data_IF_031262176086
#
_entry.id   IF_031262176086
#
_cell.length_a   1.000
_cell.length_b   1.000
_cell.length_c   1.000
_cell.angle_alpha   90.00
_cell.angle_beta   90.00
_cell.angle_gamma   90.00
#
_symmetry.space_group_name_H-M   'P 1'
#
loop_
_entity.id
_entity.type
_entity.pdbx_description
1 polymer ?
#
# COMPACT_ATOMS: atom_id res chain seq x y z
N UNK A 1 -9.60 6.55 -9.13
CA UNK A 1 -8.12 6.08 -8.49
C UNK A 1 -7.63 7.47 -7.83
N UNK A 2 -6.70 6.96 -7.50
CA UNK A 2 -6.26 8.40 -5.93
C UNK A 2 -5.95 9.50 -6.74
N UNK A 3 -5.21 9.06 -7.71
CA UNK A 3 -5.16 10.89 -8.53
C UNK A 3 -6.13 11.30 -8.68
N UNK A 4 -7.18 10.99 -9.11
CA UNK A 4 -8.33 11.28 -9.42
C UNK A 4 -9.11 11.76 -8.41
N UNK A 5 -9.10 11.34 -7.08
CA UNK A 5 -9.32 11.94 -5.62
C UNK A 5 -9.09 12.99 -5.48
N UNK A 6 -7.59 12.83 -5.54
CA UNK A 6 -6.80 14.00 -5.08
C UNK A 6 -7.12 15.21 -6.22
N UNK A 7 -7.46 15.08 -7.06
CA UNK A 7 -7.35 16.31 -8.40
C UNK A 7 -8.96 16.90 -8.10
N UNK A 8 -9.68 15.94 -8.05
CA UNK A 8 -11.03 16.40 -7.41
C UNK A 8 -11.09 17.41 -6.12
N UNK A 9 -9.74 16.87 -5.34
CA UNK A 9 -9.64 17.83 -3.96
C UNK A 9 -9.48 19.04 -4.18
N UNK A 10 -8.11 18.72 -4.71
CA UNK A 10 -7.41 20.05 -5.21
C UNK A 10 -7.43 20.68 -7.03
N UNK A 11 -8.54 21.14 -7.42
CA UNK A 11 -9.11 21.50 -8.22
C UNK A 11 -7.92 22.60 -9.03
N UNK A 12 -7.50 23.32 -8.50
CA UNK A 12 -6.72 24.76 -8.43
C UNK A 12 -5.04 23.96 -8.95
N UNK A 13 -4.87 22.69 -8.16
CA UNK A 13 -3.54 22.36 -8.39
C UNK A 13 -3.32 21.24 -9.51
N UNK A 14 -2.29 21.84 -10.37
CA UNK A 14 -1.56 20.63 -10.61
C UNK A 14 -1.08 19.78 -10.50
N UNK A 15 -1.46 18.63 -10.85
CA UNK A 15 -0.82 17.03 -10.36
C UNK A 15 0.09 16.28 -11.32
N UNK A 16 1.10 16.34 -10.61
CA UNK A 16 2.17 15.51 -11.53
C UNK A 16 2.40 14.19 -10.84
N UNK A 17 2.70 12.82 -12.12
CA UNK A 17 3.52 11.91 -11.58
C UNK A 17 5.13 12.25 -10.99
N UNK A 18 5.59 11.42 -10.68
CA UNK A 18 6.65 11.20 -10.03
C UNK A 18 6.89 9.46 -9.70
N UNK A 19 8.26 8.60 -9.76
CA UNK A 19 8.18 7.13 -9.46
C UNK A 19 9.48 6.95 -8.59
N UNK A 20 9.14 6.68 -7.41
CA UNK A 20 10.73 6.57 -6.87
C UNK A 20 11.79 5.13 -7.08
N UNK A 21 10.89 4.16 -7.48
CA UNK A 21 11.24 3.02 -8.24
C UNK A 21 11.60 3.20 -9.54
N UNK A 22 13.69 3.37 -9.87
CA UNK A 22 14.46 2.99 -10.92
C UNK A 22 13.63 2.47 -11.75
N UNK A 23 13.30 0.71 -11.51
CA UNK A 23 12.72 -0.48 -11.83
C UNK A 23 11.40 -0.01 -12.74
N UNK A 24 10.49 0.55 -12.05
CA UNK A 24 9.77 1.15 -12.39
C UNK A 24 9.66 2.04 -13.47
N UNK A 25 10.28 3.18 -13.80
CA UNK A 25 10.47 3.77 -14.12
C UNK A 25 10.95 3.40 -15.84
N UNK A 26 12.33 2.34 -15.57
CA UNK A 26 12.75 1.69 -16.47
C UNK A 26 11.91 1.34 -17.20
N UNK A 27 10.80 0.28 -16.34
CA UNK A 27 10.00 -0.58 -16.93
C UNK A 27 8.83 1.01 -18.23
N UNK A 28 8.29 2.01 -17.68
CA UNK A 28 7.41 2.77 -18.32
C UNK A 28 8.37 3.63 -19.65
N UNK A 29 9.58 3.62 -19.83
CA UNK A 29 10.49 4.31 -20.49
C UNK A 29 10.43 3.72 -21.81
N UNK A 30 10.54 1.75 -21.86
CA UNK A 30 10.50 0.94 -22.20
C UNK A 30 9.59 1.22 -23.17
N UNK A 31 8.53 1.49 -22.86
CA UNK A 31 6.84 1.53 -22.91
C UNK A 31 6.82 3.12 -23.78
N UNK A 32 7.70 3.49 -24.10
CA UNK A 32 7.79 5.09 -24.54
C UNK A 32 6.87 6.15 -23.87
N UNK A 33 6.38 5.48 -22.78
CA UNK A 33 6.35 6.75 -21.50
C UNK A 33 7.37 7.07 -20.12
N UNK A 34 8.95 8.05 -20.61
CA UNK A 34 9.50 8.00 -19.61
C UNK A 34 8.71 8.76 -18.28
N UNK A 35 9.08 8.08 -17.41
CA UNK A 35 8.64 8.87 -16.05
C UNK A 35 9.87 9.99 -14.97
N UNK A 36 9.76 11.12 -14.35
CA UNK A 36 10.70 11.69 -13.98
C UNK A 36 10.61 10.85 -12.56
N UNK A 37 11.75 10.97 -11.89
CA UNK A 37 12.39 10.59 -10.23
C UNK A 37 11.30 11.88 -9.63
N UNK A 38 11.12 11.92 -8.04
CA UNK A 38 10.78 13.21 -7.73
C UNK A 38 11.44 14.28 -7.09
N UNK A 39 12.50 14.19 -7.85
CA UNK A 39 14.11 15.50 -7.80
C UNK A 39 13.61 15.71 -9.06
N UNK A 40 13.74 15.26 -10.26
CA UNK A 40 13.19 15.55 -12.02
C UNK A 40 11.91 16.62 -11.79
N UNK A 41 10.66 15.96 -11.25
CA UNK A 41 9.50 16.07 -11.24
C UNK A 41 9.44 17.98 -10.70
N UNK A 42 9.96 17.55 -9.28
CA UNK A 42 10.07 19.22 -8.68
C UNK A 42 11.15 19.95 -9.78
N UNK A 43 11.89 20.00 -10.11
CA UNK A 43 13.16 20.59 -10.90
C UNK A 43 12.25 21.06 -12.28
N UNK A 44 11.47 20.39 -12.94
CA UNK A 44 10.46 21.02 -13.84
C UNK A 44 9.51 21.77 -12.94
N UNK A 45 8.90 21.19 -12.10
CA UNK A 45 8.15 21.68 -11.91
C UNK A 45 8.47 23.93 -11.28
N UNK A 46 9.54 23.36 -10.99
CA UNK A 46 10.32 25.38 -10.69
C UNK A 46 10.66 25.43 -11.83
N UNK A 47 11.30 25.02 -13.15
CA UNK A 47 11.49 25.64 -14.04
C UNK A 47 9.86 25.77 -15.32
N UNK A 48 8.97 25.46 -14.53
CA UNK A 48 8.01 25.76 -15.08
C UNK A 48 7.35 27.21 -14.43
N UNK A 49 7.65 27.56 -13.62
CA UNK A 49 7.09 28.63 -12.72
C UNK A 49 6.34 28.20 -11.94
N UNK A 50 5.87 26.72 -11.10
CA UNK A 50 5.08 26.80 -9.87
C UNK A 50 5.15 27.63 -8.85
N UNK A 51 4.28 28.40 -8.42
CA UNK A 51 4.39 29.39 -7.08
C UNK A 51 4.53 28.53 -6.12
N UNK A 52 4.15 27.15 -5.81
CA UNK A 52 3.75 26.23 -4.79
C UNK A 52 4.42 25.23 -5.43
N UNK A 53 4.84 24.47 -4.76
CA UNK A 53 4.75 22.88 -5.05
C UNK A 53 4.73 21.90 -3.37
N UNK A 54 4.01 20.97 -3.59
CA UNK A 54 3.56 19.73 -2.34
C UNK A 54 4.11 18.77 -2.78
N UNK A 55 4.18 17.65 -2.22
CA UNK A 55 4.52 16.07 -2.10
C UNK A 55 3.49 15.09 -1.61
N UNK A 56 2.40 14.70 -2.48
CA UNK A 56 1.68 13.33 -1.81
C UNK A 56 3.12 12.29 -2.23
N UNK A 57 3.07 11.57 -0.97
CA UNK A 57 3.49 9.97 -0.87
C UNK A 57 2.91 9.35 -1.04
N UNK A 58 2.18 8.79 -2.25
CA UNK A 58 1.31 7.33 -2.51
C UNK A 58 1.87 5.89 -2.00
N UNK A 59 2.57 5.84 -0.96
CA UNK A 59 3.47 5.00 -0.30
C UNK A 59 2.59 4.29 0.57
N UNK A 60 3.04 2.82 0.70
CA UNK A 60 2.33 2.24 1.97
C UNK A 60 2.72 2.66 3.62
N UNK A 61 4.06 2.11 3.76
CA UNK A 61 4.79 2.54 5.19
C UNK A 61 6.08 3.73 4.45
N UNK A 62 6.80 4.00 5.56
CA UNK A 62 8.09 4.80 5.83
C UNK A 62 9.16 3.44 5.27
N UNK A 63 9.68 4.50 4.93
CA UNK A 63 11.02 3.41 4.55
C UNK A 63 11.96 4.02 3.63
N UNK A 64 13.16 3.25 2.97
CA UNK A 64 14.01 3.83 1.92
C UNK A 64 13.47 4.52 0.85
N UNK A 65 12.44 4.21 0.23
CA UNK A 65 11.27 5.38 -0.95
C UNK A 65 11.13 6.30 -0.38
N UNK A 66 10.60 6.21 0.78
CA UNK A 66 10.13 7.97 1.55
C UNK A 66 11.40 9.11 2.07
N UNK A 67 12.18 8.29 2.60
CA UNK A 67 13.50 8.68 2.94
C UNK A 67 14.00 9.21 1.51
N UNK A 68 13.77 8.89 0.45
CA UNK A 68 14.72 9.47 -0.89
C UNK A 68 13.82 10.46 -1.01
N UNK A 69 12.23 10.44 -1.46
CA UNK A 69 11.19 11.74 -1.28
C UNK A 69 11.33 12.53 -0.48
N UNK A 70 11.77 12.85 0.62
CA UNK A 70 11.94 13.98 2.07
C UNK A 70 13.60 14.60 1.27
N UNK A 71 14.57 13.77 1.15
CA UNK A 71 15.91 13.98 0.60
C UNK A 71 15.57 14.76 -0.96
N UNK A 72 14.89 14.26 -1.54
CA UNK A 72 14.75 15.63 -3.29
C UNK A 72 13.59 16.24 -2.80
N UNK A 73 12.65 16.45 -1.76
CA UNK A 73 12.03 17.72 -1.14
C UNK A 73 12.71 18.78 -0.71
N UNK A 74 13.81 18.41 -0.10
CA UNK A 74 14.32 19.41 0.91
C UNK A 74 13.71 19.96 1.76
N UNK A 75 12.93 21.20 1.57
CA UNK A 75 12.19 22.07 2.72
C UNK A 75 10.81 21.74 2.04
N UNK A 76 10.61 21.53 0.68
CA UNK A 76 8.77 21.38 0.55
C UNK A 76 7.93 20.48 1.28
N UNK A 77 6.68 20.50 1.67
CA UNK A 77 6.10 19.74 2.11
C UNK A 77 5.76 18.44 1.76
N UNK A 78 5.71 17.65 2.32
CA UNK A 78 5.81 16.37 1.89
C UNK A 78 4.54 15.73 2.87
N UNK A 79 3.38 15.13 2.63
CA UNK A 79 2.72 14.09 3.02
C UNK A 79 2.97 12.74 3.46
N UNK A 80 2.92 12.61 4.76
CA UNK A 80 3.48 10.82 5.15
C UNK A 80 2.78 9.50 4.40
N UNK A 81 3.06 8.59 4.60
CA UNK A 81 2.77 7.34 3.71
C UNK A 81 1.60 6.63 4.75
N UNK A 82 0.78 5.64 3.82
CA UNK A 82 -0.26 5.25 4.40
C UNK A 82 -0.07 4.75 5.77
N UNK A 83 0.69 4.23 6.62
CA UNK A 83 0.68 3.66 8.03
C UNK A 83 1.53 4.10 8.26
N UNK A 84 2.01 5.50 8.97
CA UNK A 84 2.23 6.51 9.48
C UNK A 84 1.45 6.83 11.01
N UNK A 85 0.64 7.14 10.72
CA UNK A 85 -0.57 8.09 11.13
C UNK A 85 -1.59 6.94 12.52
N UNK A 86 -1.98 7.22 13.78
CA UNK A 86 -2.74 6.28 14.71
C UNK A 86 -3.86 6.22 14.00
N UNK A 87 -4.51 7.35 13.60
CA UNK A 87 -5.82 7.71 13.54
C UNK A 87 -6.27 6.93 11.88
N UNK A 88 -4.78 6.82 10.44
CA UNK A 88 -5.23 6.31 9.49
C UNK A 88 -4.97 4.51 10.25
N UNK A 89 -4.51 4.17 11.05
CA UNK A 89 -4.59 2.71 11.09
C UNK A 89 -5.16 2.23 11.65
N UNK A 90 -6.11 3.06 12.31
CA UNK A 90 -7.77 2.92 13.32
C UNK A 90 -8.54 2.66 12.48
N UNK A 91 -8.67 3.94 11.00
CA UNK A 91 -9.38 3.90 10.05
C UNK A 91 -9.14 2.60 9.54
N UNK A 92 -7.87 2.35 9.09
CA UNK A 92 -7.78 1.21 8.16
C UNK A 92 -7.93 -0.17 8.68
N UNK A 93 -8.10 -0.60 10.37
CA UNK A 93 -8.62 -1.43 11.00
C UNK A 93 -9.95 -1.47 11.10
N UNK A 94 -10.35 -0.70 11.40
CA UNK A 94 -12.33 -0.64 11.46
C UNK A 94 -12.77 -1.14 9.68
N UNK A 95 -12.21 -0.51 8.70
CA UNK A 95 -12.24 -0.84 7.24
C UNK A 95 -11.92 -2.42 6.86
N UNK A 96 -10.95 -2.79 7.66
CA UNK A 96 -10.93 -4.51 7.40
C UNK A 96 -11.70 -4.97 8.27
N UNK A 97 -12.04 -4.97 9.63
CA UNK A 97 -12.90 -5.30 10.30
C UNK A 97 -14.59 -5.47 9.58
N UNK A 98 -15.09 -4.34 9.03
CA UNK A 98 -16.37 -4.32 8.19
C UNK A 98 -16.02 -5.46 6.81
N UNK A 99 -15.29 -5.31 6.26
CA UNK A 99 -14.91 -6.26 5.25
C UNK A 99 -15.09 -7.94 5.86
N UNK A 100 -14.49 -7.96 6.35
CA UNK A 100 -14.40 -9.50 6.70
C UNK A 100 -15.37 -9.90 7.47
N UNK A 101 -16.48 -9.09 8.12
CA UNK A 101 -17.45 -8.86 8.59
C UNK A 101 -18.75 -9.59 7.52
N UNK A 102 -18.74 -8.52 6.49
CA UNK A 102 -19.11 -8.94 4.88
C UNK A 102 -18.78 -9.95 4.67
N UNK A 103 -17.83 -10.30 4.39
CA UNK A 103 -17.09 -11.19 4.11
C UNK A 103 -18.06 -13.09 4.62
N UNK A 104 -17.54 -13.16 5.84
CA UNK A 104 -18.58 -14.00 6.92
C UNK A 104 -16.96 -15.21 6.92
N UNK A 105 -16.05 -14.56 6.37
CA UNK A 105 -14.96 -15.34 6.66
C UNK A 105 -13.57 -15.21 6.64
N UNK A 106 -12.50 -15.33 7.70
CA UNK A 106 -11.47 -15.07 7.97
C UNK A 106 -10.86 -14.45 6.82
N UNK A 107 -10.19 -13.17 7.03
CA UNK A 107 -9.20 -12.28 6.14
C UNK A 107 -7.92 -12.25 6.48
N UNK A 108 -7.01 -12.91 5.08
CA UNK A 108 -5.29 -12.45 5.57
C UNK A 108 -5.13 -11.28 4.36
N UNK A 109 -4.43 -10.04 5.16
CA UNK A 109 -3.96 -8.96 4.39
C UNK A 109 -2.42 -8.90 4.38
N UNK A 110 -2.16 -9.36 2.89
CA UNK A 110 -0.88 -9.47 2.18
C UNK A 110 0.16 -8.05 1.98
N UNK A 111 0.99 -7.40 2.83
CA UNK A 111 1.63 -6.27 2.66
C UNK A 111 3.01 -7.05 2.00
N UNK A 112 3.95 -6.00 1.39
CA UNK A 112 4.67 -5.90 0.95
C UNK A 112 5.59 -6.55 1.83
N UNK A 113 5.62 -5.40 3.00
CA UNK A 113 7.23 -5.60 3.75
C UNK A 113 8.83 -5.16 2.95
N UNK A 114 9.55 -5.19 4.03
CA UNK A 114 10.95 -4.68 3.99
C UNK A 114 11.96 -5.66 4.11
N UNK A 115 12.95 -6.51 3.86
CA UNK A 115 13.53 -7.73 4.93
C UNK A 115 14.55 -7.15 6.20
N UNK A 116 14.75 -5.72 5.63
CA UNK A 116 15.74 -5.20 6.55
C UNK A 116 15.44 -4.70 8.16
N UNK A 117 14.04 -3.86 7.81
CA UNK A 117 13.65 -3.00 8.88
C UNK A 117 12.55 -3.27 9.95
N UNK A 118 12.26 -4.78 10.23
CA UNK A 118 11.21 -5.32 10.92
C UNK A 118 9.75 -4.76 10.82
N UNK A 119 9.49 -4.21 9.82
CA UNK A 119 7.97 -4.05 9.19
C UNK A 119 7.39 -3.43 10.14
N UNK A 120 8.27 -2.35 11.24
CA UNK A 120 7.04 -1.71 12.17
C UNK A 120 6.00 -0.96 12.35
N UNK A 121 5.76 -0.09 10.75
CA UNK A 121 4.62 0.37 10.41
C UNK A 121 3.11 -0.82 10.12
N UNK A 122 3.72 -2.19 9.48
CA UNK A 122 2.69 -3.20 9.85
C UNK A 122 2.52 -3.79 10.76
N UNK A 123 3.57 -3.84 11.84
CA UNK A 123 3.42 -4.72 13.16
C UNK A 123 2.05 -3.48 13.78
N UNK A 124 2.39 -2.24 14.23
CA UNK A 124 1.47 -1.42 14.29
C UNK A 124 0.13 -1.24 13.74
N UNK A 125 -0.17 -1.76 12.57
CA UNK A 125 -1.38 -1.93 11.76
C UNK A 125 -2.39 -2.96 12.34
N UNK A 126 -0.95 -4.16 12.42
CA UNK A 126 -1.54 -5.89 13.03
C UNK A 126 -1.76 -5.97 14.59
N UNK A 127 -1.69 -5.04 15.09
CA UNK A 127 -1.69 -5.06 16.59
C UNK A 127 -3.39 -4.31 16.77
N UNK A 128 -3.76 -3.31 16.01
CA UNK A 128 -5.33 -3.15 15.76
C UNK A 128 -6.34 -4.02 15.04
N UNK A 129 -5.77 -4.75 14.40
CA UNK A 129 -6.86 -5.85 13.47
C UNK A 129 -7.67 -6.61 14.71
N UNK A 130 -8.94 -6.92 14.29
CA UNK A 130 -9.68 -7.35 14.95
C UNK A 130 -9.51 -9.01 14.61
N UNK A 131 -9.74 -10.00 15.54
CA UNK A 131 -9.96 -11.13 15.66
C UNK A 131 -10.74 -11.91 14.26
N UNK A 132 -9.92 -12.63 13.44
CA UNK A 132 -10.15 -13.16 12.20
C UNK A 132 -10.18 -12.59 11.08
N UNK A 133 -8.87 -11.08 11.62
CA UNK A 133 -7.94 -10.53 10.35
C UNK A 133 -6.82 -10.73 10.70
N UNK A 134 -5.89 -11.11 9.65
CA UNK A 134 -4.94 -11.54 9.89
C UNK A 134 -3.61 -10.48 8.99
N UNK A 135 -2.65 -10.18 9.10
CA UNK A 135 -1.64 -9.68 8.67
C UNK A 135 -0.13 -10.59 8.58
N UNK A 136 0.19 -10.42 7.22
CA UNK A 136 1.67 -10.94 6.68
C UNK A 136 2.13 -10.28 5.48
N UNK A 137 3.22 -10.27 5.58
CA UNK A 137 4.24 -9.42 4.17
C UNK A 137 4.78 -10.58 3.39
N UNK A 138 5.51 -9.81 2.25
CA UNK A 138 5.75 -10.52 1.53
C UNK A 138 7.13 -10.86 1.79
N UNK A 139 8.10 -9.54 2.49
CA UNK A 139 9.39 -9.35 2.81
C UNK A 139 9.31 -9.20 4.39
N UNK A 140 10.45 -9.73 5.10
CA UNK A 140 10.70 -9.69 6.66
C UNK A 140 9.47 -10.31 7.37
N UNK A 141 9.09 -9.84 8.38
CA UNK A 141 8.34 -10.48 9.17
C UNK A 141 6.94 -9.13 9.81
N UNK A 142 5.71 -10.12 10.08
CA UNK A 142 5.45 -11.15 9.81
C UNK A 142 5.33 -11.65 8.37
N UNK A 143 5.92 -12.96 8.36
CA UNK A 143 5.76 -13.47 7.24
C UNK A 143 4.42 -14.34 6.75
N UNK A 144 4.10 -15.00 6.07
CA UNK A 144 3.56 -16.09 5.54
C UNK A 144 3.63 -17.48 6.63
N UNK A 145 4.20 -17.85 6.82
CA UNK A 145 4.78 -19.28 7.48
C UNK A 145 4.71 -19.11 8.79
N UNK A 146 4.44 -17.26 9.56
CA UNK A 146 4.30 -17.05 11.08
C UNK A 146 3.08 -16.83 10.86
N UNK A 147 2.09 -16.20 10.00
CA UNK A 147 0.51 -16.26 10.35
C UNK A 147 -0.17 -17.41 10.34
N UNK A 148 0.53 -18.95 9.09
CA UNK A 148 -0.06 -19.36 8.95
C UNK A 148 -0.20 -20.87 10.03
N UNK A 149 0.18 -20.76 10.90
CA UNK A 149 -0.03 -21.24 12.81
C UNK A 149 -1.31 -21.05 13.52
N UNK A 150 -1.35 -19.45 13.08
CA UNK A 150 -2.45 -18.81 13.57
C UNK A 150 -4.04 -18.84 12.84
N UNK A 151 -3.70 -19.01 11.89
CA UNK A 151 -5.28 -19.18 10.50
C UNK A 151 -5.19 -20.82 11.39
N UNK A 152 -4.87 -22.07 11.27
CA UNK A 152 -4.88 -22.95 11.67
C UNK A 152 -5.50 -23.28 12.85
N UNK A 153 -5.16 -22.62 13.88
CA UNK A 153 -6.32 -22.45 14.97
C UNK A 153 -7.80 -22.17 14.76
N UNK A 154 -8.28 -21.46 13.34
CA UNK A 154 -9.50 -21.03 13.08
C UNK A 154 -10.45 -22.56 12.59
N UNK A 155 -11.61 -22.52 12.92
CA UNK A 155 -12.45 -23.67 12.73
C UNK A 155 -13.07 -23.92 11.02
N UNK A 156 -12.97 -22.22 10.44
CA UNK A 156 -13.07 -21.81 9.40
C UNK A 156 -12.04 -22.38 8.40
N UNK A 157 -12.32 -23.22 7.18
CA UNK A 157 -11.77 -23.57 6.02
C UNK A 157 -11.72 -22.86 4.56
N UNK A 158 -12.45 -21.93 4.99
CA UNK A 158 -12.56 -20.52 3.65
C UNK A 158 -11.72 -19.62 4.51
N UNK A 159 -10.83 -18.92 3.71
CA UNK A 159 -10.39 -17.71 3.32
C UNK A 159 -9.92 -16.58 2.80
N UNK A 160 -10.69 -15.53 2.83
CA UNK A 160 -10.28 -14.68 1.77
C UNK A 160 -8.74 -13.63 2.24
N UNK A 161 -7.69 -13.61 0.61
CA UNK A 161 -6.31 -13.46 1.32
C UNK A 161 -6.73 -11.91 0.10
N UNK A 162 -6.40 -10.61 0.68
CA UNK A 162 -6.87 -9.45 0.28
C UNK A 162 -5.21 -8.40 0.49
N UNK A 163 -4.61 -8.09 -1.10
CA UNK A 163 -3.78 -7.06 -1.18
C UNK A 163 -3.43 -5.88 -0.40
N UNK A 164 -2.66 -5.59 0.60
CA UNK A 164 -2.39 -3.81 0.84
C UNK A 164 -1.05 -3.47 0.33
N UNK A 165 -1.49 -3.46 -1.31
CA UNK A 165 -0.77 -2.69 -2.31
C UNK A 165 -1.35 -1.80 -3.35
N UNK A 166 -0.87 -0.88 -3.22
CA UNK A 166 -1.35 0.26 -3.72
C UNK A 166 -1.92 0.34 -5.47
N UNK A 167 -1.52 -0.75 -6.29
CA UNK A 167 -1.89 -1.48 -7.53
C UNK A 167 -1.83 -2.63 -7.22
N UNK A 168 -2.88 -3.82 -8.29
CA UNK A 168 -2.50 -4.66 -8.94
C UNK A 168 -1.34 -4.79 -9.46
N UNK A 169 -0.88 -5.43 -9.47
CA UNK A 169 1.01 -5.78 -9.99
C UNK A 169 1.12 -7.16 -9.94
N UNK A 170 2.77 -8.02 -10.25
CA UNK A 170 3.40 -8.91 -9.67
C UNK A 170 3.40 -9.43 -8.53
N UNK A 171 3.50 -8.67 -7.73
CA UNK A 171 3.03 -9.26 -6.08
C UNK A 171 1.34 -9.81 -6.42
N UNK A 172 0.75 -9.09 -6.88
CA UNK A 172 -0.76 -9.46 -6.37
C UNK A 172 -0.86 -10.87 -6.92
N UNK A 173 -0.33 -11.12 -8.58
CA UNK A 173 -1.03 -11.87 -9.59
C UNK A 173 0.22 -13.32 -9.64
N UNK A 174 1.27 -12.85 -8.83
CA UNK A 174 2.16 -14.08 -9.12
C UNK A 174 2.37 -14.50 -7.32
N UNK A 175 2.78 -13.67 -6.64
CA UNK A 175 3.11 -14.32 -5.26
C UNK A 175 1.91 -14.48 -4.28
N UNK A 176 0.75 -13.90 -4.46
CA UNK A 176 -0.32 -13.83 -3.65
C UNK A 176 -1.53 -14.92 -4.35
N UNK A 177 -1.78 -14.50 -5.74
CA UNK A 177 -2.89 -15.15 -6.00
C UNK A 177 -2.20 -16.22 -7.27
N UNK A 178 -0.84 -16.16 -7.47
CA UNK A 178 -0.70 -17.52 -8.60
C UNK A 178 -0.74 -19.04 -8.18
N UNK A 179 -0.33 -19.61 -9.08
CA UNK A 179 -0.51 -21.00 -9.15
C UNK A 179 1.40 -21.83 -8.48
N UNK A 180 2.03 -21.06 -8.50
CA UNK A 180 3.33 -21.35 -8.17
C UNK A 180 3.36 -22.04 -6.65
N UNK A 181 4.14 -22.97 -6.53
CA UNK A 181 4.45 -23.30 -5.11
C UNK A 181 4.82 -22.38 -3.37
N UNK A 182 5.00 -21.23 -4.40
CA UNK A 182 5.62 -20.14 -3.45
C UNK A 182 4.39 -19.04 -3.25
N UNK A 183 3.53 -19.15 -3.86
CA UNK A 183 2.92 -18.23 -3.48
C UNK A 183 1.77 -18.63 -2.36
N UNK A 184 1.11 -17.76 -1.95
CA UNK A 184 0.44 -17.38 -0.87
C UNK A 184 -0.77 -17.80 -0.99
N UNK A 185 -1.73 -18.21 -2.19
CA UNK A 185 -2.77 -19.05 -2.54
C UNK A 185 -2.16 -20.54 -2.35
N UNK A 186 -1.29 -21.12 -2.96
CA UNK A 186 -0.83 -22.21 -3.16
C UNK A 186 -0.61 -22.96 -1.39
N UNK A 187 0.47 -22.32 -0.95
CA UNK A 187 0.65 -22.51 0.47
C UNK A 187 -0.77 -22.34 1.26
N UNK A 188 -1.56 -22.03 1.29
CA UNK A 188 -2.76 -21.81 2.35
C UNK A 188 -3.19 -23.15 2.05
N UNK A 189 -3.90 -23.41 0.27
CA UNK A 189 -4.12 -24.30 -0.49
C UNK A 189 -3.63 -25.77 0.14
N UNK A 190 -2.31 -25.68 0.20
CA UNK A 190 -1.84 -26.34 0.81
C UNK A 190 -1.96 -27.04 2.15
N UNK A 191 -2.33 -26.11 3.10
CA UNK A 191 -2.42 -26.20 4.19
C UNK A 191 -4.14 -26.59 4.58
N UNK A 192 -4.55 -26.82 3.83
CA UNK A 192 -6.25 -27.28 3.72
C UNK A 192 -7.37 -26.19 3.88
N UNK A 193 -6.99 -25.19 3.18
CA UNK A 193 -7.85 -23.49 3.39
C UNK A 193 -8.44 -24.02 1.29
N UNK A 194 -9.73 -23.34 1.22
CA UNK A 194 -10.33 -22.74 0.39
C UNK A 194 -10.19 -21.12 0.16
N UNK A 195 -9.23 -21.18 -0.96
CA UNK A 195 -9.02 -19.45 -0.91
C UNK A 195 -9.87 -18.93 -1.81
N UNK A 196 -9.95 -17.63 -1.37
CA UNK A 196 -10.26 -16.85 -2.40
C UNK A 196 -9.26 -15.56 -2.17
N UNK A 197 -9.00 -15.48 -3.91
CA UNK A 197 -8.65 -13.71 -3.89
C UNK A 197 -8.72 -12.94 -4.29
N UNK A 198 -9.28 -11.83 -3.38
CA UNK A 198 -9.69 -10.20 -3.70
C UNK A 198 -8.56 -9.66 -4.26
N UNK A 199 -8.91 -9.48 -6.06
CA UNK A 199 -7.55 -8.65 -6.45
C UNK A 199 -7.86 -7.04 -6.87
N UNK A 200 -7.95 -6.59 -5.74
CA UNK A 200 -7.98 -4.98 -5.84
C UNK A 200 -7.17 -4.07 -4.88
N UNK A 201 -6.71 -3.23 -5.53
CA UNK A 201 -5.49 -2.66 -5.01
C UNK A 201 -5.89 -1.79 -3.80
N UNK A 202 -5.30 -1.63 -3.03
CA UNK A 202 -5.69 -0.12 -1.89
C UNK A 202 -5.99 1.30 -3.09
N UNK A 203 -5.35 1.38 -3.02
CA UNK A 203 -5.28 2.52 -4.50
C UNK A 203 -7.01 3.01 -4.84
N UNK A 204 -7.34 1.78 -4.67
CA UNK A 204 -8.99 2.03 -5.62
C UNK A 204 -10.50 1.97 -4.91
N UNK A 205 -9.45 1.90 -3.23
CA UNK A 205 -10.67 2.18 -1.69
C UNK A 205 -10.80 3.62 -1.55
N UNK A 206 -12.06 3.79 -1.57
CA UNK A 206 -12.01 5.00 -0.98
C UNK A 206 -11.71 5.47 0.26
N UNK A 207 -11.74 4.84 0.99
CA UNK A 207 -10.95 4.77 2.51
C UNK A 207 -9.90 5.18 1.91
N UNK A 208 -9.05 4.57 1.49
CA UNK A 208 -7.77 5.11 1.42
C UNK A 208 -7.41 6.19 0.60
N UNK A 209 -8.37 6.28 -0.44
CA UNK A 209 -7.99 7.88 -0.96
C UNK A 209 -8.62 8.84 -0.23
N UNK A 210 -9.38 9.03 0.93
CA UNK A 210 -9.95 9.58 2.21
C UNK A 210 -8.96 9.99 2.26
N UNK A 211 -7.93 8.97 3.42
CA UNK A 211 -6.81 9.00 4.01
C UNK A 211 -5.93 10.01 3.36
N UNK A 212 -5.15 9.77 2.19
CA UNK A 212 -4.54 10.49 1.53
C UNK A 212 -5.01 11.73 1.06
N UNK A 213 -6.09 12.34 0.69
CA UNK A 213 -6.43 13.43 0.58
C UNK A 213 -6.74 14.61 1.75
N UNK A 214 -7.36 13.95 3.05
CA UNK A 214 -7.21 14.21 4.19
C UNK A 214 -5.26 14.50 4.87
N UNK A 215 -4.80 13.38 4.49
CA UNK A 215 -3.29 14.18 4.65
C UNK A 215 -2.64 15.50 3.75
N UNK A 216 -3.02 15.35 2.77
CA UNK A 216 -2.38 16.20 1.74
C UNK A 216 -3.39 17.71 2.39
N UNK A 217 -4.35 17.86 2.66
CA UNK A 217 -5.15 19.17 3.58
C UNK A 217 -4.46 19.52 4.29
N UNK A 218 -4.24 18.53 4.75
CA UNK A 218 -3.24 19.08 6.31
C UNK A 218 -1.92 19.21 6.35
N UNK A 219 -1.45 19.22 5.27
CA UNK A 219 -0.33 19.40 4.60
C UNK A 219 -0.30 21.00 4.11
N UNK A 220 -1.18 21.63 3.51
CA UNK A 220 -1.69 22.26 2.92
C UNK A 220 -2.12 23.59 3.59
N UNK A 221 -2.88 23.09 4.66
CA UNK A 221 -3.56 24.11 5.60
C UNK A 221 -4.87 24.52 5.08
#
# INVERSE_FOLDING_TARGET
>A
CIEHALQAAFPDWELRRAFTSERVRAMWARQGHPMPNPAEAIAQAKADGAAQIALAALLISPGGEFEGIESAAQDLPVATPLLTDDADLDTLAAYYADMREGLGTPLLIMGHGHPANGNPAYLRLRERLPKGVYLGCLSGEPSIAQVLPELLKQPARKITVTPLLMSVGGHTLNDMAGDTPDSWKSQLTKAGFDVHCQLTGIGRLPVVQQIFVQKQKALLG
#
